data_IF_469120928589
#
_entry.id   IF_469120928589
#
_cell.length_a   1.000
_cell.length_b   1.000
_cell.length_c   1.000
_cell.angle_alpha   90.00
_cell.angle_beta   90.00
_cell.angle_gamma   90.00
#
_symmetry.space_group_name_H-M   'P 1'
#
loop_
_entity.id
_entity.type
_entity.pdbx_description
1 polymer ?
#
# COMPACT_ATOMS: atom_id res chain seq x y z
N UNK A 1 2.82 7.53 -13.17
CA UNK A 1 3.39 6.97 -11.86
C UNK A 1 4.83 6.58 -12.24
N UNK A 2 5.23 6.67 -11.06
CA UNK A 2 7.25 6.24 -11.54
C UNK A 2 7.71 4.93 -10.98
N UNK A 3 8.29 4.51 -11.32
CA UNK A 3 9.08 3.09 -11.71
C UNK A 3 10.36 3.15 -11.44
N UNK A 4 10.74 2.78 -10.55
CA UNK A 4 12.43 2.46 -10.58
C UNK A 4 13.35 1.19 -11.57
N UNK A 5 14.01 1.56 -12.32
CA UNK A 5 14.57 0.43 -13.24
C UNK A 5 15.36 -0.54 -12.45
N UNK A 6 15.90 -0.23 -11.16
CA UNK A 6 17.09 -0.52 -10.69
C UNK A 6 16.10 -2.08 -9.88
N UNK A 7 15.24 -1.48 -9.17
CA UNK A 7 14.01 -1.95 -8.66
C UNK A 7 13.20 -3.39 -10.04
N UNK A 8 12.97 -2.80 -10.97
CA UNK A 8 12.57 -3.71 -12.20
C UNK A 8 13.25 -4.43 -12.37
N UNK A 9 14.63 -4.10 -12.52
CA UNK A 9 15.68 -4.97 -12.66
C UNK A 9 15.86 -6.93 -11.99
N UNK A 10 15.28 -6.21 -10.72
CA UNK A 10 15.66 -7.43 -9.65
C UNK A 10 14.35 -8.32 -9.72
N UNK A 11 13.46 -8.38 -10.39
CA UNK A 11 12.27 -9.51 -10.99
C UNK A 11 12.68 -9.94 -12.23
N UNK A 12 14.03 -9.74 -13.20
CA UNK A 12 14.21 -9.91 -14.18
C UNK A 12 15.77 -10.86 -14.30
N UNK A 13 15.61 -12.14 -14.36
CA UNK A 13 16.70 -13.10 -14.05
C UNK A 13 18.06 -12.62 -15.21
N UNK A 14 17.54 -12.02 -16.20
CA UNK A 14 19.04 -11.24 -17.44
C UNK A 14 19.10 -9.89 -17.12
N UNK A 15 20.07 -9.36 -17.51
CA UNK A 15 19.78 -7.62 -17.70
C UNK A 15 18.78 -7.43 -18.59
N UNK A 16 18.14 -6.39 -18.09
CA UNK A 16 16.60 -5.18 -19.12
C UNK A 16 17.39 -4.84 -20.12
N UNK A 17 16.93 -4.66 -20.96
CA UNK A 17 16.74 -3.73 -22.22
C UNK A 17 17.48 -1.88 -21.76
N UNK A 18 18.35 -1.40 -22.12
CA UNK A 18 18.94 -0.20 -21.95
C UNK A 18 17.66 0.80 -21.82
N UNK A 19 17.34 1.63 -20.76
CA UNK A 19 16.16 2.89 -20.23
C UNK A 19 15.20 2.90 -21.22
N UNK A 20 16.19 3.57 -22.49
CA UNK A 20 15.14 4.12 -23.98
C UNK A 20 14.42 2.87 -24.54
N UNK A 21 15.29 1.99 -25.07
CA UNK A 21 15.14 1.38 -25.44
C UNK A 21 13.52 0.31 -24.84
N UNK A 22 13.59 -0.14 -23.61
CA UNK A 22 12.62 -0.52 -22.88
C UNK A 22 11.53 0.64 -22.71
N UNK A 23 12.05 2.03 -22.33
CA UNK A 23 10.76 2.79 -22.25
C UNK A 23 9.67 2.71 -23.89
N UNK A 24 10.79 2.65 -25.12
CA UNK A 24 10.31 2.47 -26.59
C UNK A 24 9.23 1.09 -26.25
N UNK A 25 9.64 -0.28 -25.78
CA UNK A 25 9.41 -1.28 -25.67
C UNK A 25 7.93 -1.07 -25.13
N UNK A 26 7.73 -0.72 -23.94
CA UNK A 26 6.42 -0.54 -23.31
C UNK A 26 5.41 0.95 -23.92
N UNK A 27 6.09 1.82 -24.50
CA UNK A 27 5.41 2.74 -25.27
C UNK A 27 4.47 2.03 -26.04
N UNK A 28 5.17 1.09 -26.85
CA UNK A 28 4.36 0.77 -28.16
C UNK A 28 3.38 -0.56 -27.73
N UNK A 29 3.38 -1.08 -26.57
CA UNK A 29 2.53 -2.36 -26.62
C UNK A 29 1.45 -1.92 -25.56
N UNK A 30 1.60 -1.47 -24.31
CA UNK A 30 0.50 -1.31 -23.02
C UNK A 30 0.52 -0.12 -22.29
N UNK A 31 1.74 0.71 -22.47
CA UNK A 31 1.43 1.68 -21.46
C UNK A 31 2.62 2.98 -21.80
N UNK A 32 1.81 4.00 -21.99
CA UNK A 32 2.72 5.30 -22.08
C UNK A 32 3.79 5.31 -21.21
N UNK A 33 4.92 5.74 -21.97
CA UNK A 33 6.06 5.93 -20.96
C UNK A 33 6.30 7.58 -21.12
N UNK A 34 5.47 8.59 -20.00
CA UNK A 34 5.96 9.98 -20.22
C UNK A 34 6.78 10.23 -20.00
N UNK A 35 8.03 10.04 -19.57
CA UNK A 35 9.36 10.37 -19.36
C UNK A 35 10.14 9.25 -18.83
N UNK A 36 11.88 9.77 -19.34
CA UNK A 36 12.55 8.63 -18.63
C UNK A 36 13.59 9.68 -18.30
N UNK A 37 14.10 9.37 -16.82
CA UNK A 37 15.14 10.43 -15.93
C UNK A 37 15.97 9.42 -15.53
N UNK A 38 17.32 9.86 -15.60
CA UNK A 38 18.13 9.86 -14.34
C UNK A 38 18.64 10.38 -13.24
N UNK A 39 18.40 9.55 -12.04
CA UNK A 39 18.38 9.87 -10.41
C UNK A 39 19.62 8.94 -10.19
N UNK A 40 20.31 9.66 -9.72
CA UNK A 40 21.81 9.27 -8.84
C UNK A 40 22.12 8.08 -10.41
N UNK A 41 22.23 6.53 -9.37
CA UNK A 41 22.88 5.36 -10.00
C UNK A 41 21.50 4.99 -10.98
N UNK A 42 20.55 5.13 -10.76
CA UNK A 42 18.97 4.88 -11.30
C UNK A 42 18.57 5.65 -12.35
N UNK A 43 17.70 4.84 -13.26
CA UNK A 43 16.51 5.36 -14.15
C UNK A 43 15.30 5.46 -13.69
N UNK A 44 14.64 6.04 -13.87
CA UNK A 44 13.09 6.50 -13.46
C UNK A 44 12.21 6.69 -14.41
N UNK A 45 11.05 5.67 -14.82
CA UNK A 45 9.92 5.79 -15.72
C UNK A 45 8.76 6.62 -14.79
N UNK A 46 8.24 7.58 -15.62
CA UNK A 46 6.86 7.86 -15.46
C UNK A 46 6.25 7.37 -16.72
N UNK A 47 5.51 6.46 -16.10
CA UNK A 47 4.74 5.68 -16.84
C UNK A 47 3.14 6.09 -16.32
N UNK A 48 2.15 6.37 -17.44
CA UNK A 48 0.90 6.59 -17.47
C UNK A 48 -0.02 5.49 -17.39
N UNK A 49 -0.12 4.38 -16.57
CA UNK A 49 -1.46 3.52 -16.16
C UNK A 49 -2.51 3.71 -16.48
N UNK A 50 -2.75 2.82 -17.67
CA UNK A 50 -4.63 3.15 -17.50
C UNK A 50 -5.38 2.49 -17.05
N UNK A 51 -6.24 2.85 -16.88
CA UNK A 51 -7.50 2.46 -15.87
C UNK A 51 -7.99 0.99 -15.91
N UNK A 52 -7.67 0.21 -17.01
CA UNK A 52 -8.11 -1.07 -16.98
C UNK A 52 -6.77 -2.04 -17.07
N UNK A 53 -5.59 -1.30 -16.31
CA UNK A 53 -4.07 -2.10 -15.79
C UNK A 53 -3.91 -1.50 -14.88
N UNK A 54 -4.93 -1.23 -13.85
CA UNK A 54 -4.52 -0.06 -12.76
C UNK A 54 -4.49 -0.99 -11.71
N UNK A 55 -5.42 -1.64 -11.81
CA UNK A 55 -5.46 -3.10 -11.10
C UNK A 55 -4.07 -3.88 -10.69
N UNK A 56 -3.71 -4.27 -11.18
CA UNK A 56 -2.42 -5.42 -11.65
C UNK A 56 -1.12 -4.39 -12.25
N UNK A 57 -1.03 -3.49 -12.81
CA UNK A 57 0.29 -2.42 -13.16
C UNK A 57 0.60 -0.84 -11.71
N UNK A 58 -0.08 -0.75 -10.87
CA UNK A 58 0.18 0.28 -10.05
C UNK A 58 1.03 -0.71 -8.81
N UNK A 59 2.16 -0.94 -9.53
CA UNK A 59 2.66 -2.33 -8.87
C UNK A 59 4.53 -2.46 -9.93
N UNK A 60 5.42 -2.27 -9.23
CA UNK A 60 6.97 -2.73 -9.64
C UNK A 60 6.31 -4.35 -10.10
N UNK A 61 5.96 -4.94 -9.37
CA UNK A 61 5.85 -6.50 -9.69
C UNK A 61 4.64 -6.74 -10.79
N UNK A 62 3.53 -5.73 -10.99
CA UNK A 62 3.00 -5.84 -12.27
C UNK A 62 3.62 -5.36 -13.50
N UNK A 63 4.59 -3.92 -13.23
CA UNK A 63 5.13 -3.45 -14.47
C UNK A 63 6.42 -4.72 -15.19
N UNK A 64 6.89 -5.40 -13.73
CA UNK A 64 8.44 -6.14 -14.25
C UNK A 64 7.58 -7.54 -15.11
N UNK A 65 5.98 -7.84 -14.47
CA UNK A 65 5.34 -9.09 -15.40
C UNK A 65 5.30 -8.83 -16.48
N UNK A 66 4.91 -8.07 -17.29
CA UNK A 66 4.34 -7.00 -18.32
C UNK A 66 5.86 -7.02 -19.11
N UNK A 67 7.15 -5.72 -18.61
CA UNK A 67 8.26 -6.39 -18.76
C UNK A 67 8.82 -7.66 -19.30
N UNK A 68 8.91 -8.58 -18.70
CA UNK A 68 9.68 -10.18 -18.85
C UNK A 68 8.78 -10.62 -20.13
N UNK A 69 7.15 -10.47 -19.84
CA UNK A 69 6.72 -10.83 -21.55
C UNK A 69 7.05 -10.45 -22.68
N UNK A 70 7.24 -8.68 -22.58
CA UNK A 70 7.67 -8.08 -23.56
C UNK A 70 9.00 -8.34 -23.80
N UNK A 71 9.93 -8.50 -23.26
CA UNK A 71 11.21 -8.48 -23.80
C UNK A 71 11.66 -10.13 -23.69
N UNK A 72 10.63 -10.96 -23.66
CA UNK A 72 11.25 -12.54 -23.91
C UNK A 72 11.98 -13.36 -22.69
N UNK A 73 12.22 -12.60 -21.61
CA UNK A 73 12.77 -12.48 -20.48
C UNK A 73 12.28 -13.12 -19.23
N UNK A 74 13.08 -14.54 -18.54
CA UNK A 74 12.37 -15.01 -17.42
C UNK A 74 12.29 -13.73 -16.46
N UNK A 75 10.64 -13.82 -16.03
CA UNK A 75 10.69 -12.93 -15.00
C UNK A 75 10.94 -14.32 -13.22
N UNK A 76 11.82 -13.52 -12.87
CA UNK A 76 12.10 -14.24 -11.33
C UNK A 76 10.75 -14.27 -10.43
N UNK A 77 10.30 -15.25 -10.51
CA UNK A 77 8.87 -16.00 -9.93
C UNK A 77 9.54 -15.04 -8.12
N UNK A 78 8.80 -14.33 -7.72
CA UNK A 78 9.47 -13.84 -6.12
C UNK A 78 9.06 -15.36 -5.55
N UNK A 79 10.51 -15.45 -5.42
CA UNK A 79 10.71 -16.58 -4.53
C UNK A 79 10.70 -15.42 -2.90
N UNK A 80 9.67 -15.66 -2.41
CA UNK A 80 9.49 -14.67 -0.68
C UNK A 80 10.19 -15.06 -0.35
N UNK A 81 10.65 -14.42 0.93
CA UNK A 81 11.66 -13.99 1.69
C UNK A 81 11.87 -15.76 2.14
N UNK A 82 13.17 -16.05 1.62
CA UNK A 82 13.99 -17.49 2.38
C UNK A 82 13.46 -17.31 4.12
N UNK A 83 13.70 -16.42 4.35
CA UNK A 83 13.11 -16.19 5.70
C UNK A 83 12.36 -16.33 6.28
N UNK A 84 12.19 -17.89 7.00
CA UNK A 84 10.46 -17.87 7.84
C UNK A 84 11.27 -17.15 9.17
N UNK A 85 10.18 -16.22 9.54
CA UNK A 85 9.60 -15.93 10.63
C UNK A 85 9.95 -16.88 11.60
N UNK A 86 10.53 -16.89 12.79
CA UNK A 86 9.61 -17.49 13.87
C UNK A 86 8.49 -16.25 14.27
N UNK A 87 7.42 -17.29 14.22
CA UNK A 87 5.91 -16.79 14.99
C UNK A 87 6.14 -17.89 16.47
N UNK A 88 5.39 -17.23 16.91
CA UNK A 88 5.25 -17.55 18.37
C UNK A 88 3.48 -18.47 18.28
N UNK A 89 3.73 -19.44 17.66
CA UNK A 89 2.36 -20.17 17.41
C UNK A 89 1.50 -20.38 19.06
N UNK A 90 1.80 -20.11 20.08
CA UNK A 90 1.04 -20.08 21.17
C UNK A 90 -0.17 -19.18 20.81
N UNK A 91 0.30 -18.23 20.15
CA UNK A 91 -0.25 -16.48 20.37
C UNK A 91 -0.84 -16.48 18.79
N UNK A 92 -2.31 -16.02 19.03
CA UNK A 92 -3.11 -15.75 18.03
C UNK A 92 -3.31 -14.34 18.11
N UNK A 93 -3.59 -13.44 16.89
CA UNK A 93 -3.92 -11.78 16.82
C UNK A 93 -5.42 -12.06 17.15
N UNK A 94 -6.17 -13.15 17.28
CA UNK A 94 -7.78 -12.86 17.47
C UNK A 94 -7.39 -12.79 19.42
N UNK A 95 -6.04 -13.48 20.04
CA UNK A 95 -6.54 -12.99 21.54
C UNK A 95 -6.20 -11.94 21.88
N UNK A 96 -5.88 -10.92 21.08
CA UNK A 96 -5.45 -9.29 21.60
C UNK A 96 -6.25 -8.33 20.48
N UNK A 97 -6.98 -8.39 19.36
CA UNK A 97 -7.32 -7.80 18.87
C UNK A 97 -8.80 -8.48 18.17
N UNK A 98 -10.00 -7.98 18.06
CA UNK A 98 -11.39 -8.82 17.19
C UNK A 98 -11.29 -7.81 16.15
N UNK A 99 -11.27 -8.23 15.41
CA UNK A 99 -11.35 -7.50 13.63
C UNK A 99 -13.33 -7.55 13.50
N UNK A 100 -13.87 -6.93 13.13
CA UNK A 100 -15.64 -7.19 12.76
C UNK A 100 -15.30 -6.43 11.48
N UNK A 101 -16.07 -6.42 10.26
CA UNK A 101 -16.55 -6.07 9.00
C UNK A 101 -17.66 -6.19 8.83
N UNK A 102 -18.67 -5.44 9.21
CA UNK A 102 -20.35 -5.13 9.38
C UNK A 102 -20.64 -5.17 7.67
N UNK A 103 -20.09 -4.91 6.94
CA UNK A 103 -20.53 -5.59 5.48
C UNK A 103 -19.62 -5.61 4.40
N UNK A 104 -19.83 -6.94 4.32
CA UNK A 104 -18.66 -7.64 3.15
C UNK A 104 -18.43 -7.07 2.09
N UNK A 105 -20.11 -6.74 1.24
CA UNK A 105 -19.45 -6.11 0.06
C UNK A 105 -19.06 -4.77 -0.42
N UNK A 106 -18.81 -3.80 1.21
CA UNK A 106 -18.15 -2.54 1.42
C UNK A 106 -16.68 -3.25 1.67
N UNK A 107 -16.57 -4.14 1.90
CA UNK A 107 -15.03 -4.65 2.79
C UNK A 107 -14.68 -6.01 2.05
N UNK A 108 -14.95 -6.80 0.78
CA UNK A 108 -14.41 -8.36 1.36
C UNK A 108 -13.71 -8.47 2.16
N UNK A 109 -12.44 -8.85 1.94
CA UNK A 109 -11.56 -9.01 2.70
C UNK A 109 -10.93 -8.04 3.61
N UNK A 110 -10.50 -8.47 4.66
CA UNK A 110 -9.92 -7.40 5.90
C UNK A 110 -9.53 -8.18 6.57
N UNK A 111 -7.40 -8.47 6.64
CA UNK A 111 -6.71 -9.02 7.82
C UNK A 111 -6.24 -8.39 8.75
N UNK A 112 -5.24 -8.41 10.24
CA UNK A 112 -4.44 -7.55 10.70
C UNK A 112 -3.62 -8.91 11.50
N UNK A 113 -2.54 -8.14 10.86
CA UNK A 113 -1.38 -8.73 12.00
C UNK A 113 -0.90 -8.09 12.78
N UNK A 114 -0.54 -9.10 14.07
CA UNK A 114 0.13 -7.93 15.31
C UNK A 114 1.77 -8.08 15.62
N UNK A 115 2.66 -7.58 15.38
CA UNK A 115 4.31 -7.22 15.86
C UNK A 115 4.47 -6.98 17.08
N UNK A 116 4.92 -6.95 17.69
CA UNK A 116 5.44 -6.82 19.21
C UNK A 116 7.02 -6.25 19.34
N UNK A 117 6.87 -5.44 20.88
CA UNK A 117 8.64 -5.22 20.61
C UNK A 117 9.02 -4.75 19.74
N UNK A 118 8.75 -4.29 18.23
CA UNK A 118 8.97 -3.08 17.30
C UNK A 118 9.60 -2.06 18.11
N UNK A 119 10.94 -1.54 17.34
CA UNK A 119 11.83 -0.27 17.48
C UNK A 119 11.87 0.83 16.41
N UNK A 120 10.65 1.95 16.25
CA UNK A 120 11.05 3.16 15.74
C UNK A 120 12.53 3.49 15.30
N UNK A 121 12.78 2.96 14.13
CA UNK A 121 14.00 3.89 13.46
C UNK A 121 14.13 4.59 12.07
N UNK A 122 14.84 4.96 11.78
CA UNK A 122 15.52 5.04 10.29
C UNK A 122 15.42 3.51 9.69
N UNK A 123 14.39 3.91 8.20
CA UNK A 123 14.34 2.49 7.64
C UNK A 123 16.24 2.25 6.71
N UNK A 124 16.21 0.84 6.66
CA UNK A 124 17.23 1.06 5.72
C UNK A 124 17.26 1.70 4.65
N UNK A 125 19.04 1.87 4.51
CA UNK A 125 18.96 2.47 2.78
C UNK A 125 18.34 2.58 1.77
N UNK A 126 18.47 1.32 1.36
CA UNK A 126 18.21 0.97 0.27
C UNK A 126 16.21 0.98 0.04
N UNK A 127 15.53 0.97 0.94
CA UNK A 127 14.43 1.15 1.45
C UNK A 127 13.95 2.75 1.02
N UNK A 128 14.84 3.42 1.50
CA UNK A 128 15.05 4.89 1.34
C UNK A 128 14.92 5.35 0.01
N UNK A 129 16.25 4.67 -0.60
CA UNK A 129 16.37 5.17 -2.19
C UNK A 129 15.34 4.76 -3.06
N UNK A 130 15.10 4.05 -2.85
CA UNK A 130 13.64 3.52 -3.75
C UNK A 130 12.33 4.16 -3.00
N UNK A 131 11.86 4.37 -2.32
CA UNK A 131 11.21 5.42 -1.94
C UNK A 131 11.44 6.61 -2.55
N UNK A 132 12.02 7.66 -2.70
CA UNK A 132 12.88 8.14 -2.66
C UNK A 132 12.33 8.57 -4.43
N UNK A 133 13.20 7.74 -4.96
CA UNK A 133 13.45 7.08 -6.57
C UNK A 133 11.83 7.04 -6.96
N UNK A 134 10.59 6.85 -6.46
CA UNK A 134 9.08 7.10 -6.62
C UNK A 134 8.61 8.15 -6.06
N UNK A 135 9.52 9.02 -5.79
CA UNK A 135 8.55 10.34 -5.29
C UNK A 135 7.96 10.48 -3.90
N UNK A 136 8.25 9.52 -2.84
CA UNK A 136 8.16 9.25 -1.55
C UNK A 136 8.81 9.38 -0.43
N UNK A 137 8.89 10.52 0.50
CA UNK A 137 9.40 10.76 1.30
C UNK A 137 9.35 9.70 2.23
N UNK A 138 10.81 9.44 2.92
CA UNK A 138 11.34 8.31 4.09
C UNK A 138 11.02 9.03 5.23
N UNK A 139 10.22 8.12 6.28
CA UNK A 139 9.88 8.59 7.37
C UNK A 139 10.58 7.72 8.56
N UNK A 140 10.11 6.64 8.55
CA UNK A 140 10.88 5.32 9.18
C UNK A 140 10.64 4.19 9.01
N UNK A 141 11.50 3.11 9.59
CA UNK A 141 11.22 1.60 9.19
C UNK A 141 9.53 1.07 9.02
N UNK A 142 8.61 1.43 9.61
CA UNK A 142 7.45 1.23 9.72
C UNK A 142 6.41 1.24 8.59
N UNK A 143 6.56 2.72 8.60
CA UNK A 143 5.74 3.72 7.44
C UNK A 143 6.50 3.34 5.85
N UNK A 144 7.29 3.11 6.13
CA UNK A 144 8.37 2.90 4.78
C UNK A 144 8.28 1.76 4.32
N UNK A 145 8.14 0.93 5.43
CA UNK A 145 7.65 -0.97 4.78
C UNK A 145 6.51 -0.87 4.30
N UNK A 146 5.49 -0.08 4.93
CA UNK A 146 3.96 -0.35 4.09
C UNK A 146 3.86 0.49 3.19
N UNK A 147 4.70 1.43 2.34
CA UNK A 147 5.08 2.10 1.37
C UNK A 147 5.14 1.45 0.58
N UNK A 148 6.53 0.59 0.82
CA UNK A 148 7.33 0.13 0.31
C UNK A 148 6.78 -1.03 -0.94
N UNK A 149 5.71 -1.62 0.34
CA UNK A 149 5.27 -3.26 -0.08
C UNK A 149 3.86 -2.60 -1.22
N UNK A 150 3.36 -1.57 -0.66
CA UNK A 150 2.50 -0.87 -1.87
C UNK A 150 2.81 -0.66 -2.91
N UNK A 151 4.22 0.34 -3.25
CA UNK A 151 5.09 0.59 -4.33
C UNK A 151 5.47 -0.73 -5.09
N UNK A 152 5.97 -1.89 -3.80
CA UNK A 152 6.44 -3.70 -4.57
C UNK A 152 4.97 -4.26 -5.44
N UNK A 153 4.32 -4.21 -4.71
CA UNK A 153 3.01 -5.69 -5.10
C UNK A 153 1.83 -4.86 -5.70
N UNK A 154 1.35 -3.40 -4.89
CA UNK A 154 0.11 -2.79 -5.64
C UNK A 154 -0.85 -3.11 -4.33
N UNK A 155 -0.53 -3.74 -3.63
CA UNK A 155 -1.78 -3.65 -2.15
C UNK A 155 -1.05 -2.51 -0.94
N UNK A 156 -2.36 -1.66 -0.94
CA UNK A 156 -1.91 -0.85 0.10
C UNK A 156 -1.92 -1.71 1.59
N UNK A 157 -1.17 -0.88 2.02
CA UNK A 157 -1.17 -1.55 3.76
C UNK A 157 -0.80 -0.80 4.77
N UNK A 158 -1.55 -0.35 5.94
CA UNK A 158 -1.82 0.47 7.09
C UNK A 158 -1.32 -0.22 8.14
N UNK A 159 -0.22 0.86 8.98
CA UNK A 159 -0.19 0.63 10.31
C UNK A 159 -0.77 1.75 11.38
N UNK A 160 -1.11 0.03 12.52
CA UNK A 160 -1.64 0.83 13.37
C UNK A 160 -0.60 0.72 14.72
N UNK A 161 -0.70 1.94 15.75
CA UNK A 161 0.06 1.60 16.89
C UNK A 161 -1.17 1.04 18.17
N UNK A 162 -0.43 -0.36 18.24
CA UNK A 162 -1.28 -1.09 18.60
C UNK A 162 -2.31 -0.27 20.43
N UNK A 163 -1.11 -0.26 21.04
CA UNK A 163 -1.65 0.61 22.31
C UNK A 163 -2.11 1.85 22.20
N UNK A 164 -2.72 2.14 21.39
CA UNK A 164 -3.58 3.29 20.98
C UNK A 164 -4.88 2.91 20.01
N UNK A 165 -5.19 1.83 20.14
CA UNK A 165 -6.66 0.73 19.72
C UNK A 165 -7.28 0.33 20.55
N UNK A 166 -8.52 0.34 20.80
CA UNK A 166 -9.59 0.08 21.87
C UNK A 166 -9.68 -1.84 21.21
N UNK A 167 -8.67 -2.45 21.23
CA UNK A 167 -8.81 -4.07 21.15
C UNK A 167 -9.80 -4.32 20.05
N UNK A 168 -10.60 -3.86 19.41
CA UNK A 168 -11.44 -4.37 18.28
C UNK A 168 -10.98 -3.01 17.40
N UNK A 169 -11.27 -3.74 16.04
CA UNK A 169 -10.78 -2.79 14.85
C UNK A 169 -13.00 -3.03 14.17
N UNK A 170 -13.62 -2.48 13.78
CA UNK A 170 -14.43 -2.29 13.07
C UNK A 170 -14.41 -1.47 11.87
N UNK A 171 -15.00 -2.44 10.57
CA UNK A 171 -14.94 -1.55 9.02
C UNK A 171 -16.41 -1.54 8.94
N UNK A 172 -16.63 -0.40 8.70
CA UNK A 172 -18.18 0.38 8.92
C UNK A 172 -18.53 1.54 8.12
N UNK A 173 -19.58 1.73 7.71
CA UNK A 173 -19.90 3.47 7.07
C UNK A 173 -20.00 4.28 8.09
N UNK A 174 -19.15 5.55 7.89
CA UNK A 174 -19.24 6.21 9.21
C UNK A 174 -20.76 7.14 9.36
N UNK A 175 -21.29 7.42 10.88
CA UNK A 175 -22.00 8.24 10.72
C UNK A 175 -21.93 9.67 10.33
N UNK A 176 -23.25 10.15 10.04
CA UNK A 176 -23.92 11.31 9.43
C UNK A 176 -22.86 12.37 10.49
N UNK A 177 -22.07 13.52 9.85
CA UNK A 177 -21.24 14.47 10.94
C UNK A 177 -20.20 13.98 11.68
N UNK A 178 -19.76 12.83 11.43
CA UNK A 178 -18.80 11.74 12.31
C UNK A 178 -17.26 13.09 11.90
N UNK A 179 -16.75 12.96 12.93
CA UNK A 179 -14.91 13.39 12.31
C UNK A 179 -13.72 13.11 12.77
N UNK A 180 -13.08 12.78 11.99
CA UNK A 180 -11.78 12.21 11.76
C UNK A 180 -10.31 13.62 11.54
N UNK A 181 -9.69 13.79 12.64
CA UNK A 181 -8.11 14.36 12.12
C UNK A 181 -7.37 13.32 11.50
N UNK A 182 -6.72 13.21 10.60
CA UNK A 182 -6.29 12.62 9.82
C UNK A 182 -4.47 13.02 9.78
N UNK A 183 -4.00 12.23 9.32
CA UNK A 183 -2.43 12.10 9.37
C UNK A 183 -1.45 13.57 8.41
N UNK A 184 -2.61 14.14 7.68
CA UNK A 184 -2.19 15.21 7.08
C UNK A 184 -2.49 16.59 7.37
N UNK A 185 -2.97 16.13 9.05
CA UNK A 185 -3.51 17.75 9.57
C UNK A 185 -4.60 18.50 9.47
N UNK A 186 -5.38 17.64 8.37
CA UNK A 186 -6.81 18.15 8.16
C UNK A 186 -7.68 17.51 9.20
N UNK A 187 -8.94 18.04 9.55
CA UNK A 187 -10.09 17.78 10.00
C UNK A 187 -11.07 16.96 9.15
N UNK A 188 -11.66 16.05 8.81
CA UNK A 188 -12.68 15.81 7.71
C UNK A 188 -14.13 15.46 8.67
N UNK A 189 -14.74 15.76 7.94
CA UNK A 189 -16.74 15.47 8.36
C UNK A 189 -17.05 14.75 7.26
N UNK A 190 -17.57 13.38 7.70
CA UNK A 190 -17.79 12.38 7.51
C UNK A 190 -18.86 11.87 7.44
N UNK A 191 -19.72 11.62 6.20
CA UNK A 191 -20.99 10.77 6.04
C UNK A 191 -21.04 9.17 6.13
N UNK A 192 -22.26 8.77 5.69
CA UNK A 192 -22.88 7.15 5.72
C UNK A 192 -22.19 6.70 4.12
N UNK A 193 -21.70 7.73 3.73
CA UNK A 193 -21.68 7.08 1.90
C UNK A 193 -19.26 6.84 2.42
N UNK A 194 -18.91 7.14 3.46
CA UNK A 194 -17.72 6.93 3.51
C UNK A 194 -17.64 5.87 4.36
N UNK A 195 -16.57 4.80 3.73
CA UNK A 195 -16.55 3.63 5.14
C UNK A 195 -15.27 4.01 5.86
N UNK A 196 -15.02 3.77 6.99
CA UNK A 196 -14.26 4.23 8.22
C UNK A 196 -13.59 2.81 8.50
N UNK A 197 -12.49 2.36 8.81
CA UNK A 197 -11.97 1.77 10.01
C UNK A 197 -11.96 2.72 11.36
N UNK A 198 -12.71 2.06 12.10
CA UNK A 198 -13.10 2.23 13.36
C UNK A 198 -12.58 1.06 14.76
N UNK A 199 -12.59 1.90 16.03
CA UNK A 199 -12.32 0.94 17.03
C UNK A 199 -14.23 1.33 17.76
N UNK A 200 -14.14 1.01 18.73
CA UNK A 200 -15.58 0.53 19.35
C UNK A 200 -16.27 2.56 19.85
N UNK A 201 -14.89 2.72 19.98
CA UNK A 201 -15.07 4.68 20.04
C UNK A 201 -15.34 5.88 19.07
N UNK A 202 -13.98 5.70 18.44
CA UNK A 202 -13.84 6.92 17.21
C UNK A 202 -13.73 6.12 15.93
N UNK A 203 -13.37 6.54 14.54
CA UNK A 203 -13.04 5.89 13.54
C UNK A 203 -11.03 6.04 13.98
N UNK A 204 -10.53 5.23 13.38
CA UNK A 204 -9.07 5.33 13.24
C UNK A 204 -8.41 5.49 12.15
N UNK A 205 -9.20 5.28 10.87
CA UNK A 205 -8.90 5.91 9.51
C UNK A 205 -10.05 6.24 8.54
N UNK A 206 -10.42 6.64 7.54
CA UNK A 206 -11.01 6.77 6.46
C UNK A 206 -10.43 5.66 5.42
N UNK A 207 -11.13 4.51 5.18
CA UNK A 207 -10.91 3.33 5.14
C UNK A 207 -10.24 3.41 3.68
N UNK A 208 -8.99 3.33 3.27
CA UNK A 208 -8.46 2.72 2.34
C UNK A 208 -8.22 4.36 1.33
N UNK A 209 -7.83 5.22 2.38
CA UNK A 209 -7.65 6.48 1.21
C UNK A 209 -6.42 7.00 2.98
N UNK A 210 -6.80 7.39 3.96
CA UNK A 210 -6.20 7.89 5.24
C UNK A 210 -6.20 7.86 6.40
N UNK A 211 -4.94 7.27 6.96
CA UNK A 211 -4.80 6.65 8.60
C UNK A 211 -5.46 8.48 9.51
N UNK A 212 -6.00 7.98 10.64
CA UNK A 212 -5.96 9.38 11.74
C UNK A 212 -5.04 9.50 12.30
N UNK A 213 -4.83 10.51 13.02
CA UNK A 213 -3.76 11.11 13.83
C UNK A 213 -3.86 10.02 15.41
N UNK A 214 -4.82 9.85 15.74
CA UNK A 214 -4.79 9.31 17.28
C UNK A 214 -4.39 7.62 17.35
N UNK A 215 -3.98 7.22 16.47
CA UNK A 215 -3.63 5.62 16.06
C UNK A 215 -2.03 5.71 15.39
N UNK A 216 -1.52 6.88 15.61
CA UNK A 216 -0.37 7.26 14.21
C UNK A 216 0.66 6.34 14.91
N UNK A 217 1.90 5.80 13.82
CA UNK A 217 3.31 5.30 14.59
C UNK A 217 4.19 6.37 15.11
N UNK A 218 4.58 6.45 16.24
CA UNK A 218 5.12 7.53 16.86
C UNK A 218 6.66 6.72 17.19
N UNK A 219 7.83 7.97 17.76
CA UNK A 219 8.69 7.38 18.48
C UNK A 219 8.80 6.74 19.88
N UNK A 220 8.16 6.16 19.96
CA UNK A 220 7.57 5.59 21.41
C UNK A 220 6.44 4.03 21.09
N UNK A 221 6.55 4.25 19.72
CA UNK A 221 5.70 2.82 19.50
C UNK A 221 6.11 2.01 19.42
N UNK A 222 6.00 0.68 20.52
CA UNK A 222 6.25 -0.74 20.36
C UNK A 222 5.54 -2.13 20.01
N UNK A 223 4.65 -1.52 19.55
CA UNK A 223 3.19 -2.95 19.16
C UNK A 223 2.46 -1.84 17.97
N UNK A 224 2.48 -2.92 17.15
CA UNK A 224 1.48 -2.63 15.37
C UNK A 224 0.54 -3.58 15.48
N UNK A 225 -0.14 -3.02 14.38
CA UNK A 225 -1.28 -3.82 14.34
C UNK A 225 -0.47 -3.63 12.29
N UNK A 226 -0.46 -4.23 11.69
CA UNK A 226 -0.20 -4.14 9.98
C UNK A 226 -1.59 -4.74 9.50
N UNK A 227 -2.32 -3.73 8.81
CA UNK A 227 -3.52 -3.74 7.68
C UNK A 227 -3.50 -4.19 7.00
N UNK A 228 -3.71 -5.07 6.45
CA UNK A 228 -4.00 -5.49 4.87
C UNK A 228 -5.35 -6.10 4.60
N UNK A 229 -6.10 -4.96 3.50
CA UNK A 229 -7.74 -4.95 3.34
C UNK A 229 -7.81 -4.61 1.67
N UNK A 230 -9.13 -5.12 1.16
CA UNK A 230 -9.68 -5.35 0.08
C UNK A 230 -11.39 -4.28 0.52
N UNK A 231 -11.15 -3.20 -0.27
CA UNK A 231 -12.58 -2.48 0.09
C UNK A 231 -13.23 -1.96 -1.46
N UNK A 232 -14.26 -2.19 -1.44
CA UNK A 232 -15.00 -1.47 -2.66
C UNK A 232 -14.67 -0.10 -3.51
N UNK A 233 -14.39 -0.48 -4.70
CA UNK A 233 -13.57 0.47 -5.29
C UNK A 233 -14.45 1.72 -5.73
N UNK A 234 -15.55 1.58 -5.98
CA UNK A 234 -16.56 2.76 -5.99
C UNK A 234 -16.79 3.41 -4.69
N UNK A 235 -16.90 2.99 -3.49
CA UNK A 235 -16.97 3.46 -2.39
C UNK A 235 -15.93 4.46 -2.18
N UNK A 236 -14.76 3.60 -2.46
CA UNK A 236 -13.30 4.37 -1.71
C UNK A 236 -13.15 5.70 -2.99
N UNK A 237 -13.41 5.67 -4.36
CA UNK A 237 -14.11 6.53 -5.28
C UNK A 237 -14.61 7.74 -4.90
N UNK A 238 -15.78 7.42 -4.75
CA UNK A 238 -16.26 8.24 -4.28
C UNK A 238 -16.48 9.26 -2.83
N UNK A 239 -15.65 8.30 -1.95
CA UNK A 239 -15.17 8.96 -1.00
C UNK A 239 -14.10 9.71 -0.99
N UNK A 240 -12.50 9.29 -2.11
CA UNK A 240 -12.06 10.55 -2.50
C UNK A 240 -12.30 11.69 -3.29
N UNK A 241 -13.28 11.75 -4.59
CA UNK A 241 -13.89 12.89 -4.56
C UNK A 241 -14.25 13.58 -3.78
N UNK A 242 -15.44 12.82 -2.81
CA UNK A 242 -16.35 13.86 -2.10
C UNK A 242 -15.44 14.48 -1.04
N UNK A 243 -14.41 13.82 -0.36
CA UNK A 243 -13.22 14.58 0.39
C UNK A 243 -12.07 15.59 -0.09
N UNK A 244 -12.36 15.53 -1.46
CA UNK A 244 -10.94 16.03 -2.34
C UNK A 244 -10.08 15.80 -1.63
N UNK A 245 -9.46 14.49 -1.65
CA UNK A 245 -8.37 13.65 -0.90
C UNK A 245 -7.89 12.26 -1.83
N UNK A 246 -7.12 12.71 -2.59
CA UNK A 246 -6.68 11.31 -3.40
C UNK A 246 -5.69 10.85 -3.01
N UNK A 247 -4.81 9.83 -2.44
CA UNK A 247 -3.92 9.53 -1.94
C UNK A 247 -3.05 8.07 -3.19
N UNK A 248 -2.01 7.40 -2.95
CA UNK A 248 -2.12 6.69 -3.59
C UNK A 248 -2.43 5.46 -3.61
N UNK A 249 -2.61 5.37 -1.88
CA UNK A 249 -3.47 4.18 -2.00
C UNK A 249 -4.75 3.90 -2.27
N UNK A 250 -5.54 5.00 -2.39
CA UNK A 250 -7.09 5.13 -2.59
C UNK A 250 -7.47 5.05 -4.10
N UNK A 251 -5.92 5.67 -5.05
CA UNK A 251 -5.92 5.56 -6.02
C UNK A 251 -5.69 4.02 -6.87
N UNK A 252 -5.04 3.29 -5.71
CA UNK A 252 -5.21 1.49 -5.54
C UNK A 252 -6.54 0.76 -5.75
N UNK A 253 -7.29 1.22 -4.85
CA UNK A 253 -8.38 0.65 -4.09
C UNK A 253 -9.34 1.15 -4.93
N UNK A 254 -9.55 2.21 -5.80
CA UNK A 254 -10.58 2.90 -6.83
C UNK A 254 -10.71 2.23 -7.87
N UNK A 255 -9.53 1.71 -8.42
CA UNK A 255 -9.14 0.73 -9.46
C UNK A 255 -9.89 -0.57 -9.29
N UNK A 256 -9.70 -0.92 -8.16
CA UNK A 256 -10.03 -2.45 -7.73
C UNK A 256 -8.93 -3.31 -8.06
N UNK A 257 -8.39 -3.95 -6.54
CA UNK A 257 -7.15 -5.01 -6.08
C UNK A 257 -7.65 -6.88 -6.22
N UNK A 258 -6.94 -6.99 -6.49
CA UNK A 258 -7.03 -8.70 -6.29
C UNK A 258 -7.36 -9.10 -4.70
N UNK A 259 -8.74 -9.44 -4.45
CA UNK A 259 -8.65 -9.29 -2.48
C UNK A 259 -7.64 -10.82 -2.07
N UNK A 260 -6.52 -11.48 -2.79
CA UNK A 260 -5.79 -12.94 -2.93
C UNK A 260 -4.67 -11.94 -2.74
N UNK A 261 -4.54 -10.36 -3.19
CA UNK A 261 -3.21 -9.94 -2.58
C UNK A 261 -2.70 -9.30 -1.24
N UNK A 262 -4.01 -9.93 -0.24
CA UNK A 262 -3.81 -9.53 1.05
C UNK A 262 -2.45 -10.47 1.68
N UNK A 263 -2.70 -11.94 1.25
CA UNK A 263 -1.48 -13.03 1.84
C UNK A 263 -0.59 -12.80 1.05
N UNK A 264 -0.49 -12.31 0.04
CA UNK A 264 1.00 -12.36 -0.39
C UNK A 264 2.25 -11.18 -0.28
N UNK A 265 0.72 -10.10 0.34
CA UNK A 265 2.01 -8.61 1.00
C UNK A 265 2.05 -8.84 2.10
#
# INVERSE_FOLDING_TARGET
>A
MTFSYNWLQDYIKKTLPKPEKLAELLTMHFFEVEGVKKIGKDWVFDIAVLPNRAADCLSHIGIAREIAVLSNLKYLKYIGSTHVFKEDESKRAKDFIQVEVRNKEDCPRYSAKIIFGIKVKSSAKWIQERLKTCGLQPINNIVDTVNYVMLETGQPLHSFDFDKVEKKIIVRRAKKGEKIKALDDKTYQLDKDILVIADKKIPLAIAGIKGGVSTAIGSGTKNIIIEAANFNSRLIRRASQKLKLKTDASWRFENGIDPNLIDFS
#
